data_IF_839402338357
#
_entry.id   IF_839402338357
#
_cell.length_a   1.000
_cell.length_b   1.000
_cell.length_c   1.000
_cell.angle_alpha   90.00
_cell.angle_beta   90.00
_cell.angle_gamma   90.00
#
_symmetry.space_group_name_H-M   'P 1'
#
loop_
_entity.id
_entity.type
_entity.pdbx_description
1 polymer ?
#
# COMPACT_ATOMS: atom_id res chain seq x y z
N UNK A 1 13.66 11.40 -15.65
CA UNK A 1 12.85 11.51 -14.63
C UNK A 1 12.50 10.15 -14.00
N UNK A 2 12.65 10.02 -12.75
CA UNK A 2 12.25 8.31 -12.05
C UNK A 2 10.88 8.36 -12.41
N UNK A 3 10.58 7.08 -13.05
CA UNK A 3 9.35 6.42 -12.71
C UNK A 3 8.70 6.92 -10.97
N UNK A 4 7.16 6.90 -11.01
CA UNK A 4 7.41 6.48 -9.22
C UNK A 4 5.35 6.00 -9.54
N UNK A 5 5.34 5.50 -8.58
CA UNK A 5 3.73 4.85 -8.49
C UNK A 5 3.29 5.28 -7.06
N UNK A 6 1.89 5.85 -7.10
CA UNK A 6 1.27 5.99 -5.91
C UNK A 6 0.91 4.41 -4.74
N UNK A 7 1.56 4.32 -4.10
CA UNK A 7 1.13 3.25 -2.74
C UNK A 7 0.38 3.46 -1.72
N UNK A 8 -0.89 3.28 -1.57
CA UNK A 8 -1.53 3.38 -0.48
C UNK A 8 -1.02 2.33 0.75
N UNK A 9 -0.54 3.14 1.96
CA UNK A 9 -0.54 2.83 3.42
C UNK A 9 -1.56 1.91 3.56
N UNK A 10 -1.61 0.34 3.95
CA UNK A 10 -2.38 -0.17 4.71
C UNK A 10 -2.90 -0.03 6.04
N UNK A 11 -2.18 0.74 6.88
CA UNK A 11 -2.21 1.09 8.11
C UNK A 11 -3.32 2.48 8.34
N UNK A 12 -3.03 3.25 7.11
CA UNK A 12 -3.35 4.60 7.24
C UNK A 12 -4.17 5.27 6.43
N UNK A 13 -4.06 4.65 5.55
CA UNK A 13 -4.53 5.05 3.77
C UNK A 13 -4.06 6.39 3.28
N UNK A 14 -3.06 6.75 3.83
CA UNK A 14 -1.79 7.41 3.01
C UNK A 14 -1.14 7.06 1.64
N UNK A 15 -1.50 7.85 0.84
CA UNK A 15 -1.35 7.74 -0.48
C UNK A 15 0.54 8.17 -0.68
N UNK A 16 1.11 7.48 -0.70
CA UNK A 16 2.33 7.36 -0.89
C UNK A 16 3.29 7.57 -2.31
N UNK A 17 3.91 8.64 -2.90
CA UNK A 17 4.50 8.52 -4.33
C UNK A 17 5.91 7.69 -4.10
N UNK A 18 5.99 6.63 -4.40
CA UNK A 18 7.34 5.74 -4.53
C UNK A 18 8.27 5.56 -6.05
N UNK A 19 9.00 5.86 -6.18
CA UNK A 19 10.52 5.57 -7.39
C UNK A 19 10.08 4.08 -7.53
N UNK A 20 9.68 3.80 -8.28
CA UNK A 20 10.20 2.55 -9.18
C UNK A 20 10.87 1.95 -8.94
N UNK A 21 12.58 2.21 -8.76
CA UNK A 21 13.47 1.73 -8.62
C UNK A 21 13.29 1.28 -6.84
N UNK A 22 12.93 1.71 -5.94
CA UNK A 22 12.55 1.85 -4.50
C UNK A 22 11.79 0.82 -3.91
N UNK A 23 10.87 0.59 -5.00
CA UNK A 23 9.77 -0.05 -4.33
C UNK A 23 10.07 -1.21 -3.29
N UNK A 24 10.80 -2.51 -4.00
CA UNK A 24 11.57 -3.37 -2.99
C UNK A 24 12.31 -2.91 -1.92
N UNK A 25 12.56 -1.58 -1.59
CA UNK A 25 13.61 -1.33 -0.46
C UNK A 25 12.50 -1.14 0.66
N UNK A 26 11.32 -1.51 0.94
CA UNK A 26 10.29 -1.12 1.92
C UNK A 26 9.97 0.20 3.05
N UNK A 27 10.32 0.84 1.87
CA UNK A 27 10.31 2.38 2.53
C UNK A 27 8.99 2.79 3.16
N UNK A 28 8.85 3.39 3.91
CA UNK A 28 8.38 4.26 5.22
C UNK A 28 7.29 4.93 4.50
N UNK A 29 5.75 4.93 5.29
CA UNK A 29 4.61 5.66 5.09
C UNK A 29 5.01 6.99 5.31
N UNK A 30 4.93 8.17 4.73
CA UNK A 30 4.67 9.86 5.00
C UNK A 30 4.42 10.14 5.92
N UNK A 31 2.62 9.68 5.94
CA UNK A 31 1.81 9.80 7.38
C UNK A 31 2.07 9.21 8.75
N UNK A 32 2.20 7.68 8.84
CA UNK A 32 1.80 7.85 9.61
C UNK A 32 3.17 7.14 10.10
N UNK A 33 4.14 7.10 9.46
CA UNK A 33 5.98 6.77 9.65
C UNK A 33 5.73 4.92 9.30
N UNK A 34 5.15 3.92 9.39
CA UNK A 34 4.97 2.51 9.54
C UNK A 34 5.60 2.11 8.04
N UNK A 35 6.21 1.08 8.24
CA UNK A 35 6.95 0.09 6.57
C UNK A 35 5.68 0.58 6.04
N UNK A 36 5.50 0.48 4.68
CA UNK A 36 4.66 0.41 3.24
C UNK A 36 4.67 -1.49 2.90
N UNK A 37 5.76 -1.97 2.84
CA UNK A 37 6.02 -3.61 2.25
C UNK A 37 6.24 -4.10 3.57
N UNK A 38 5.80 -4.39 4.86
CA UNK A 38 6.29 -5.51 5.57
C UNK A 38 6.13 -7.02 5.41
N UNK A 39 5.98 -7.46 4.67
CA UNK A 39 5.70 -8.34 3.96
C UNK A 39 4.53 -10.08 4.98
N UNK A 40 3.72 -8.77 5.16
CA UNK A 40 2.66 -9.47 6.07
C UNK A 40 1.44 -8.67 5.75
N UNK A 41 0.53 -9.90 5.14
CA UNK A 41 -1.45 -9.27 5.12
C UNK A 41 -1.60 -8.50 6.08
N UNK A 42 -2.37 -7.60 5.81
CA UNK A 42 -3.27 -6.44 6.25
C UNK A 42 -4.45 -7.06 6.28
N UNK A 43 -5.37 -7.48 7.31
CA UNK A 43 -6.96 -6.87 7.78
C UNK A 43 -7.19 -5.77 7.39
N UNK A 44 -8.44 -5.42 6.07
CA UNK A 44 -9.02 -4.53 5.66
C UNK A 44 -10.34 -4.80 5.31
N UNK A 45 -11.20 -3.66 6.50
CA UNK A 45 -12.48 -3.45 6.20
C UNK A 45 -13.15 -2.92 4.87
N UNK A 46 -13.89 -3.10 4.35
CA UNK A 46 -14.69 -2.29 2.87
C UNK A 46 -14.11 -1.13 2.29
N UNK A 47 -14.07 -0.52 3.06
CA UNK A 47 -13.41 1.11 3.20
C UNK A 47 -12.70 1.16 2.93
N UNK A 48 -11.59 0.45 3.70
CA UNK A 48 -9.82 0.62 3.18
C UNK A 48 -9.56 0.08 1.89
N UNK A 49 -10.14 -1.11 1.91
CA UNK A 49 -10.32 -1.98 0.76
C UNK A 49 -10.57 -1.23 -0.74
N UNK A 50 -11.69 -0.07 -0.78
CA UNK A 50 -11.87 0.81 -1.89
C UNK A 50 -10.48 1.75 -1.86
N UNK A 51 -10.43 2.06 -0.93
CA UNK A 51 -8.94 3.05 -0.98
C UNK A 51 -7.74 2.31 -1.43
N UNK A 52 -7.31 1.11 -1.20
CA UNK A 52 -6.20 0.55 -2.08
C UNK A 52 -6.75 0.30 -3.43
N UNK A 53 -7.60 -0.49 -3.53
CA UNK A 53 -8.54 -0.40 -5.51
C UNK A 53 -8.15 0.55 -6.20
N UNK A 54 -8.56 1.67 -5.81
CA UNK A 54 -8.76 3.07 -6.54
C UNK A 54 -7.51 4.04 -6.31
N UNK A 55 -6.78 3.44 -5.22
CA UNK A 55 -5.44 4.59 -5.32
C UNK A 55 -4.52 3.93 -5.77
N UNK A 56 -4.09 2.86 -5.27
CA UNK A 56 -2.53 2.49 -5.77
C UNK A 56 -2.52 1.61 -6.83
N UNK A 57 -1.26 2.12 -7.53
CA UNK A 57 -0.70 2.17 -9.07
C UNK A 57 -0.08 0.35 -8.89
N UNK A 58 0.28 -0.13 -7.69
CA UNK A 58 0.69 -1.30 -7.26
C UNK A 58 -0.20 -2.52 -7.66
N UNK A 59 0.02 -4.17 -7.53
CA UNK A 59 -0.80 -4.94 -8.03
C UNK A 59 -1.13 -4.99 -6.62
N UNK A 60 -2.60 -5.61 -6.27
CA UNK A 60 -3.29 -5.88 -5.27
C UNK A 60 -3.57 -7.51 -5.03
N UNK A 61 -2.91 -8.62 -3.83
CA UNK A 61 -3.29 -9.74 -3.72
C UNK A 61 -4.41 -9.58 -2.65
N UNK A 62 -5.68 -10.02 -2.68
CA UNK A 62 -6.78 -9.98 -1.75
C UNK A 62 -7.02 -11.32 -1.71
N UNK A 63 -7.27 -12.19 0.15
CA UNK A 63 -7.97 -13.01 0.44
C UNK A 63 -8.80 -12.65 0.84
N UNK A 64 -10.70 -13.35 0.39
CA UNK A 64 -11.96 -13.34 0.77
C UNK A 64 -12.05 -14.21 1.32
N UNK A 65 -12.34 -14.48 2.56
CA UNK A 65 -12.51 -15.48 3.70
C UNK A 65 -13.76 -15.42 4.90
N UNK A 66 -13.85 -16.15 5.14
CA UNK A 66 -15.07 -16.46 6.55
C UNK A 66 -14.41 -17.61 7.53
N UNK A 67 -14.74 -17.51 8.92
CA UNK A 67 -14.20 -18.72 9.68
C UNK A 67 -15.18 -19.79 9.81
#
# INVERSE_FOLDING_TARGET
>A
MSESRHVVCAHCGGVNRVPVERLGAGGKCGRCKTVLFDGHPAEVGSNAFQIQLTRSDVPLLVDFWAP
#
